data_IF_598380663196
#
_entry.id   IF_598380663196
#
_cell.length_a   1.000
_cell.length_b   1.000
_cell.length_c   1.000
_cell.angle_alpha   90.00
_cell.angle_beta   90.00
_cell.angle_gamma   90.00
#
_symmetry.space_group_name_H-M   'P 1'
#
loop_
_entity.id
_entity.type
_entity.pdbx_description
1 polymer ?
#
# COMPACT_ATOMS: atom_id res chain seq x y z
N UNK A 1 -25.91 4.29 18.23
CA UNK A 1 -27.02 4.76 18.81
C UNK A 1 -28.05 3.82 18.55
N UNK A 2 -29.49 3.22 18.88
CA UNK A 2 -30.71 2.81 18.41
C UNK A 2 -31.58 4.55 18.54
N UNK A 3 -32.51 4.34 17.63
CA UNK A 3 -33.05 5.83 17.02
C UNK A 3 -33.84 5.46 18.30
N UNK A 4 -34.54 6.86 18.45
CA UNK A 4 -36.18 7.16 19.31
C UNK A 4 -37.43 6.09 18.91
N UNK A 5 -37.19 5.76 17.65
CA UNK A 5 -38.32 4.93 17.74
C UNK A 5 -37.85 4.07 18.06
N UNK A 6 -36.55 3.21 18.40
CA UNK A 6 -36.23 1.91 18.43
C UNK A 6 -36.76 2.16 20.02
N UNK A 7 -36.24 3.05 20.43
CA UNK A 7 -36.13 2.86 22.25
C UNK A 7 -37.59 2.68 22.92
N UNK A 8 -38.36 3.58 22.09
CA UNK A 8 -39.98 3.53 22.57
C UNK A 8 -40.34 2.19 22.29
N UNK A 9 -40.14 1.63 21.20
CA UNK A 9 -40.34 0.07 20.75
C UNK A 9 -39.98 -0.98 21.97
N UNK A 10 -38.98 -0.72 22.26
CA UNK A 10 -38.23 -1.76 23.44
C UNK A 10 -38.79 -1.58 24.56
N UNK A 11 -39.36 -0.02 25.10
CA UNK A 11 -40.32 0.02 26.00
C UNK A 11 -41.49 -0.72 26.24
N UNK A 12 -41.96 -0.99 25.10
CA UNK A 12 -43.18 -1.87 24.77
C UNK A 12 -43.21 -2.77 25.06
N UNK A 13 -42.20 -3.49 24.27
CA UNK A 13 -41.88 -4.31 24.45
C UNK A 13 -41.82 -5.10 25.89
N UNK A 14 -40.41 -4.24 26.52
CA UNK A 14 -40.32 -4.89 28.18
C UNK A 14 -41.63 -5.09 28.94
N UNK A 15 -42.40 -4.04 28.47
CA UNK A 15 -43.64 -3.71 29.81
C UNK A 15 -44.70 -4.92 29.21
N UNK A 16 -44.99 -5.46 27.78
CA UNK A 16 -45.49 -7.03 27.53
C UNK A 16 -44.70 -8.06 28.31
N UNK A 17 -43.58 -8.21 28.54
CA UNK A 17 -42.93 -9.36 28.85
C UNK A 17 -43.27 -9.17 30.38
N UNK A 18 -43.47 -8.02 31.18
CA UNK A 18 -43.60 -8.45 32.48
C UNK A 18 -45.48 -8.48 32.63
N UNK A 19 -46.07 -7.94 32.04
CA UNK A 19 -47.44 -7.91 32.16
C UNK A 19 -48.35 -8.91 31.83
N UNK A 20 -48.06 -9.71 30.43
CA UNK A 20 -48.62 -10.70 29.34
C UNK A 20 -48.82 -11.88 30.59
N UNK A 21 -48.21 -12.60 31.57
CA UNK A 21 -48.60 -13.86 32.14
C UNK A 21 -49.43 -12.80 33.42
N UNK A 22 -49.12 -11.96 33.59
CA UNK A 22 -50.03 -11.54 35.17
C UNK A 22 -51.20 -10.76 35.09
N UNK A 23 -51.59 -10.06 33.59
CA UNK A 23 -53.15 -9.82 33.76
C UNK A 23 -53.32 -10.64 32.14
N UNK A 24 -54.76 -10.84 32.45
CA UNK A 24 -55.67 -11.21 30.97
C UNK A 24 -55.98 -10.06 29.94
N UNK A 25 -56.12 -8.95 30.43
CA UNK A 25 -56.21 -7.73 29.95
C UNK A 25 -54.88 -7.23 29.12
N UNK A 26 -53.96 -7.31 29.35
CA UNK A 26 -52.59 -7.18 29.02
C UNK A 26 -52.29 -5.93 27.61
N UNK A 27 -52.78 -6.59 26.40
CA UNK A 27 -52.87 -6.16 25.64
C UNK A 27 -53.49 -4.37 25.61
N UNK A 28 -55.11 -4.30 26.30
CA UNK A 28 -55.40 -3.13 26.29
C UNK A 28 -55.02 -2.30 27.93
N UNK A 29 -54.45 -2.75 28.85
CA UNK A 29 -53.50 -2.25 29.39
C UNK A 29 -51.97 -1.61 29.27
N UNK A 30 -51.49 -1.87 28.41
CA UNK A 30 -50.07 -1.60 27.45
C UNK A 30 -50.87 -0.56 26.79
N UNK A 31 -51.40 -0.66 25.57
CA UNK A 31 -52.23 0.65 24.98
C UNK A 31 -52.39 1.78 25.83
N UNK A 32 -53.28 1.12 26.81
CA UNK A 32 -53.71 2.52 28.02
C UNK A 32 -52.48 3.24 28.21
N UNK A 33 -51.81 2.22 29.52
CA UNK A 33 -50.49 2.65 29.53
C UNK A 33 -48.96 3.97 28.57
N UNK A 34 -49.04 3.32 27.35
CA UNK A 34 -48.27 3.92 26.14
C UNK A 34 -48.91 5.32 25.58
N UNK A 35 -50.27 4.76 25.75
CA UNK A 35 -51.05 6.05 24.93
C UNK A 35 -50.88 7.86 26.05
N UNK A 36 -51.32 7.11 27.31
CA UNK A 36 -50.75 8.40 28.45
C UNK A 36 -49.22 9.07 28.30
N UNK A 37 -48.38 8.01 27.86
CA UNK A 37 -47.03 8.71 27.54
C UNK A 37 -46.60 8.77 25.58
N UNK A 38 -48.20 9.50 25.30
CA UNK A 38 -48.15 9.91 23.74
C UNK A 38 -47.95 9.07 22.69
N UNK A 39 -47.88 8.03 23.27
CA UNK A 39 -47.74 7.00 21.66
C UNK A 39 -49.19 6.88 21.34
N UNK A 40 -49.35 6.71 19.63
CA UNK A 40 -50.34 6.55 19.13
C UNK A 40 -50.87 5.48 19.27
N UNK A 41 -52.59 4.80 19.70
CA UNK A 41 -53.02 3.47 19.88
C UNK A 41 -52.25 2.47 18.84
N UNK A 42 -52.89 2.94 17.63
CA UNK A 42 -51.98 2.17 16.49
C UNK A 42 -51.15 1.80 16.18
N UNK A 43 -49.68 2.35 17.13
CA UNK A 43 -48.87 2.24 17.29
C UNK A 43 -48.07 1.37 17.64
N UNK A 44 -48.97 0.91 19.35
CA UNK A 44 -48.44 0.42 20.05
C UNK A 44 -49.26 -1.05 19.79
N UNK A 45 -50.70 -1.21 19.30
CA UNK A 45 -50.75 -2.62 18.63
C UNK A 45 -50.14 -2.95 17.49
N UNK A 46 -49.52 -2.40 16.61
CA UNK A 46 -48.76 -2.14 15.74
C UNK A 46 -47.53 -3.21 16.14
N UNK A 47 -46.55 -2.45 17.10
CA UNK A 47 -45.29 -2.90 17.67
C UNK A 47 -46.08 -4.58 19.05
N UNK A 48 -47.37 -4.51 19.53
CA UNK A 48 -47.48 -5.61 19.93
C UNK A 48 -47.41 -6.95 18.82
N UNK A 49 -48.62 -6.66 17.42
CA UNK A 49 -48.42 -8.17 16.80
C UNK A 49 -47.25 -8.01 16.23
N UNK A 50 -46.26 -7.27 15.76
CA UNK A 50 -44.89 -7.45 15.49
C UNK A 50 -44.16 -8.60 16.32
N UNK A 51 -43.92 -7.96 17.82
CA UNK A 51 -43.55 -8.84 18.55
C UNK A 51 -43.96 -10.15 18.79
N UNK A 52 -45.82 -10.21 18.93
CA UNK A 52 -46.36 -11.50 19.22
C UNK A 52 -45.30 -12.89 17.53
N UNK A 53 -45.96 -11.98 16.91
CA UNK A 53 -44.93 -12.76 15.45
C UNK A 53 -43.98 -13.16 15.24
N UNK A 54 -43.04 -12.45 15.35
CA UNK A 54 -41.67 -11.99 15.41
C UNK A 54 -40.39 -12.03 16.40
N UNK A 55 -40.98 -12.19 17.53
CA UNK A 55 -39.96 -12.66 18.81
C UNK A 55 -38.59 -10.94 18.76
N UNK A 56 -39.16 -10.25 18.10
CA UNK A 56 -38.37 -9.11 17.72
C UNK A 56 -38.95 -7.84 17.59
N UNK A 57 -37.75 -6.69 17.90
CA UNK A 57 -38.26 -5.21 18.28
C UNK A 57 -37.88 -4.56 16.67
N UNK A 58 -37.21 -5.05 16.36
CA UNK A 58 -36.21 -4.82 14.71
C UNK A 58 -37.25 -4.64 13.68
N UNK A 59 -36.93 -3.72 12.66
CA UNK A 59 -37.71 -3.59 11.60
C UNK A 59 -37.49 -4.68 11.04
N UNK A 60 -38.49 -5.32 9.79
CA UNK A 60 -38.52 -6.11 9.32
C UNK A 60 -37.27 -6.31 7.89
N UNK A 61 -36.61 -6.79 7.63
CA UNK A 61 -35.74 -6.79 6.64
C UNK A 61 -36.98 -6.57 5.34
N UNK A 62 -36.17 -5.43 4.62
CA UNK A 62 -36.82 -5.02 3.21
C UNK A 62 -38.12 -4.75 3.04
N UNK A 63 -38.20 -4.29 4.39
CA UNK A 63 -39.66 -3.26 4.71
C UNK A 63 -39.36 -1.66 4.30
N UNK A 64 -38.29 -1.36 3.56
CA UNK A 64 -37.69 0.15 3.07
C UNK A 64 -38.57 -0.09 1.27
N UNK A 65 -38.42 1.29 1.05
CA UNK A 65 -39.14 1.52 0.06
C UNK A 65 -38.00 0.93 -1.30
N UNK A 66 -38.72 -0.06 -2.41
CA UNK A 66 -37.92 -0.73 -3.39
C UNK A 66 -36.85 -0.12 -4.08
N UNK A 67 -36.19 -0.32 -4.29
CA UNK A 67 -35.05 0.14 -5.43
C UNK A 67 -35.42 0.36 -6.76
N UNK A 68 -35.61 1.17 -7.06
CA UNK A 68 -36.56 1.36 -8.71
C UNK A 68 -35.39 1.43 -9.99
N UNK A 69 -34.29 2.39 -9.68
CA UNK A 69 -33.31 2.44 -10.28
C UNK A 69 -31.84 1.29 -10.17
N UNK A 70 -31.86 0.51 -8.91
CA UNK A 70 -31.12 -0.51 -8.89
C UNK A 70 -31.74 -1.57 -8.34
N UNK A 71 -31.98 -2.34 -8.97
CA UNK A 71 -32.61 -3.49 -8.99
C UNK A 71 -31.96 -5.11 -8.50
N UNK A 72 -31.95 -6.09 -7.52
CA UNK A 72 -31.47 -7.36 -7.29
C UNK A 72 -30.51 -7.98 -8.95
N UNK A 73 -30.88 -7.48 -9.48
CA UNK A 73 -30.53 -7.89 -10.86
C UNK A 73 -29.26 -7.33 -11.61
N UNK A 74 -29.72 -5.98 -11.62
CA UNK A 74 -28.94 -4.79 -12.09
C UNK A 74 -27.71 -4.78 -10.72
N UNK A 75 -27.87 -5.06 -9.74
CA UNK A 75 -26.69 -5.09 -8.85
C UNK A 75 -25.48 -6.14 -9.30
N UNK A 76 -25.99 -7.21 -9.62
CA UNK A 76 -25.26 -8.65 -9.78
C UNK A 76 -24.80 -8.18 -11.16
N UNK A 77 -25.45 -7.69 -12.19
CA UNK A 77 -25.13 -7.53 -13.64
C UNK A 77 -23.91 -6.26 -13.51
N UNK A 78 -24.01 -5.38 -12.65
CA UNK A 78 -22.74 -3.92 -12.27
C UNK A 78 -21.59 -5.07 -11.48
N UNK A 79 -21.86 -6.01 -10.57
CA UNK A 79 -21.01 -6.39 -9.93
C UNK A 79 -19.99 -7.45 -11.05
N UNK A 80 -20.74 -8.06 -11.64
CA UNK A 80 -20.20 -9.07 -12.83
C UNK A 80 -19.07 -7.42 -13.64
N UNK A 81 -19.46 -6.70 -14.31
CA UNK A 81 -19.04 -5.48 -15.11
C UNK A 81 -18.03 -4.81 -14.36
N UNK A 82 -17.59 -4.99 -13.02
CA UNK A 82 -16.72 -4.73 -12.52
C UNK A 82 -15.90 -5.48 -11.65
N UNK A 83 -15.97 -6.90 -11.70
CA UNK A 83 -15.43 -7.20 -10.19
C UNK A 83 -14.06 -8.15 -11.56
N UNK A 84 -13.05 -8.04 -10.82
CA UNK A 84 -11.66 -8.49 -11.61
C UNK A 84 -11.52 -7.86 -13.16
N UNK A 85 -12.03 -7.07 -13.46
CA UNK A 85 -11.29 -6.01 -14.62
C UNK A 85 -11.16 -5.10 -14.29
N UNK A 86 -10.86 -4.82 -15.43
CA UNK A 86 -9.57 -3.72 -16.04
C UNK A 86 -10.59 -2.61 -16.97
N UNK A 87 -9.52 -1.18 -16.67
CA UNK A 87 -10.63 -0.67 -17.87
C UNK A 87 -11.86 0.39 -17.86
N UNK A 88 -12.59 -0.28 -16.40
CA UNK A 88 -14.04 -0.21 -16.06
C UNK A 88 -13.81 1.61 -15.68
N UNK A 89 -14.74 2.15 -16.72
CA UNK A 89 -15.03 3.60 -16.30
C UNK A 89 -16.78 3.95 -15.50
N UNK A 90 -16.68 4.37 -14.77
CA UNK A 90 -17.68 4.67 -13.81
C UNK A 90 -18.62 5.06 -14.08
N UNK A 91 -18.58 6.50 -15.24
CA UNK A 91 -19.14 7.41 -16.32
C UNK A 91 -20.01 6.29 -17.44
N UNK A 92 -19.36 5.70 -17.71
CA UNK A 92 -19.45 4.76 -18.89
C UNK A 92 -20.60 3.91 -18.10
N UNK A 93 -20.61 3.06 -17.21
CA UNK A 93 -21.07 2.38 -16.36
C UNK A 93 -22.70 3.15 -15.83
N UNK A 94 -22.31 4.36 -14.84
CA UNK A 94 -23.48 5.00 -14.85
C UNK A 94 -24.52 5.32 -15.95
N UNK A 95 -24.08 5.50 -17.78
CA UNK A 95 -24.38 5.59 -18.38
C UNK A 95 -25.63 4.18 -18.63
N UNK A 96 -24.78 3.46 -19.19
CA UNK A 96 -25.19 1.86 -19.35
C UNK A 96 -26.40 1.29 -18.28
N UNK A 97 -26.33 1.75 -17.03
CA UNK A 97 -27.72 1.44 -15.55
C UNK A 97 -28.39 2.31 -15.73
N UNK A 98 -28.43 3.68 -16.41
CA UNK A 98 -29.30 4.95 -15.89
C UNK A 98 -29.44 5.71 -15.54
N UNK A 99 -28.56 5.60 -14.86
CA UNK A 99 -28.12 6.33 -13.25
C UNK A 99 -27.24 7.27 -13.00
N UNK A 100 -27.15 8.06 -11.95
CA UNK A 100 -25.68 9.05 -11.47
C UNK A 100 -24.45 7.75 -11.43
N UNK A 101 -23.31 8.59 -11.61
CA UNK A 101 -22.07 7.82 -11.43
C UNK A 101 -21.42 8.10 -10.02
N UNK A 102 -22.36 8.59 -9.04
CA UNK A 102 -22.29 8.68 -7.61
C UNK A 102 -22.96 7.69 -7.56
N UNK A 103 -24.07 7.54 -7.64
CA UNK A 103 -25.16 6.34 -7.33
C UNK A 103 -24.04 5.04 -7.98
N UNK A 104 -23.16 5.03 -8.53
CA UNK A 104 -22.62 4.16 -9.06
C UNK A 104 -21.09 3.59 -8.39
N UNK A 105 -20.73 4.78 -8.00
CA UNK A 105 -19.32 4.61 -6.89
C UNK A 105 -20.27 4.20 -5.69
N UNK A 106 -21.18 4.81 -4.96
CA UNK A 106 -21.95 4.49 -3.96
C UNK A 106 -21.95 2.52 -3.98
N UNK A 107 -22.84 2.53 -4.84
CA UNK A 107 -23.47 1.04 -5.15
C UNK A 107 -22.47 0.05 -4.75
N UNK A 108 -21.00 -0.05 -6.17
CA UNK A 108 -19.76 -0.62 -6.10
C UNK A 108 -19.24 -1.02 -4.44
N UNK A 109 -19.41 0.37 -3.72
CA UNK A 109 -18.66 -0.01 -2.47
C UNK A 109 -19.41 -1.02 -1.55
N UNK A 110 -20.89 -0.43 -1.48
CA UNK A 110 -21.85 -1.70 -1.01
C UNK A 110 -21.60 -2.62 -1.31
N UNK A 111 -21.39 -2.80 -1.91
CA UNK A 111 -20.81 -4.40 -2.97
C UNK A 111 -19.42 -4.65 -2.37
N UNK A 112 -18.68 -4.12 -1.67
CA UNK A 112 -17.15 -3.90 -1.22
C UNK A 112 -16.30 -4.51 -1.84
N UNK A 113 -16.76 -3.74 -3.45
CA UNK A 113 -15.63 -4.06 -4.56
C UNK A 113 -14.29 -2.67 -4.26
N UNK A 114 -13.55 -3.02 -4.22
CA UNK A 114 -12.70 -1.70 -3.84
C UNK A 114 -11.63 -1.57 -5.39
N UNK A 115 -11.69 0.16 -5.50
CA UNK A 115 -10.44 0.21 -6.77
C UNK A 115 -9.15 0.06 -6.51
N UNK A 116 -8.21 -0.97 -6.38
CA UNK A 116 -7.19 -1.00 -6.78
C UNK A 116 -5.72 -0.50 -7.76
N UNK A 117 -4.80 -0.14 -7.40
CA UNK A 117 -3.80 0.28 -8.55
C UNK A 117 -2.90 -1.12 -9.04
N UNK A 118 -2.94 -1.17 -10.05
CA UNK A 118 -2.32 -2.21 -11.14
C UNK A 118 -0.60 -1.99 -10.27
N UNK A 119 -0.13 -2.92 -10.05
CA UNK A 119 1.46 -2.64 -9.58
C UNK A 119 2.21 -3.51 -11.06
N UNK A 120 2.89 -2.53 -11.47
CA UNK A 120 4.16 -2.88 -12.07
C UNK A 120 4.95 -4.60 -11.47
N UNK A 121 5.23 -5.39 -12.81
CA UNK A 121 6.03 -6.71 -12.30
C UNK A 121 6.60 -6.84 -13.51
N UNK A 122 7.97 -7.76 -13.48
CA UNK A 122 9.00 -8.14 -13.91
C UNK A 122 8.23 -9.33 -14.94
N UNK A 123 8.49 -8.82 -16.26
CA UNK A 123 7.50 -10.12 -17.34
C UNK A 123 8.84 -11.18 -17.33
N UNK A 124 8.70 -12.50 -16.44
CA UNK A 124 8.97 -13.14 -17.28
C UNK A 124 9.50 -13.67 -18.19
N UNK A 125 10.25 -14.45 -18.51
CA UNK A 125 10.31 -15.10 -19.94
C UNK A 125 9.36 -16.21 -20.25
N UNK A 126 9.55 -17.59 -19.41
CA UNK A 126 8.46 -18.23 -19.37
C UNK A 126 8.32 -18.93 -17.72
N UNK A 127 6.88 -19.68 -17.78
CA UNK A 127 6.91 -20.22 -16.45
C UNK A 127 8.15 -20.68 -15.47
N UNK A 128 9.16 -21.79 -16.65
CA UNK A 128 10.18 -22.05 -15.52
C UNK A 128 10.98 -21.40 -14.65
N UNK A 129 11.24 -19.76 -15.50
CA UNK A 129 11.73 -18.33 -14.90
C UNK A 129 11.01 -18.20 -13.59
N UNK A 130 9.67 -18.53 -13.62
CA UNK A 130 9.02 -18.08 -12.31
C UNK A 130 8.95 -19.13 -11.52
N UNK A 131 9.29 -20.63 -11.61
CA UNK A 131 8.92 -21.72 -10.95
C UNK A 131 10.66 -21.84 -9.98
N UNK A 132 11.22 -21.49 -10.71
CA UNK A 132 12.68 -21.22 -10.44
C UNK A 132 12.71 -19.94 -9.60
N UNK A 133 12.79 -18.67 -9.72
CA UNK A 133 12.42 -17.57 -9.10
C UNK A 133 11.98 -18.29 -7.47
N UNK A 134 10.87 -19.02 -7.70
CA UNK A 134 9.97 -19.29 -6.59
C UNK A 134 10.75 -20.12 -5.68
N UNK A 135 11.48 -21.06 -6.37
CA UNK A 135 12.42 -22.07 -5.47
C UNK A 135 14.10 -21.47 -5.11
N UNK A 136 14.40 -20.52 -5.66
CA UNK A 136 15.65 -19.76 -5.11
C UNK A 136 14.87 -18.69 -4.12
N UNK A 137 13.54 -17.84 -3.67
CA UNK A 137 12.52 -17.61 -2.50
C UNK A 137 13.35 -18.61 -1.53
N UNK A 138 12.38 -19.53 -1.72
CA UNK A 138 12.56 -20.75 -0.66
C UNK A 138 13.42 -21.17 0.09
N UNK A 139 14.99 -21.10 -0.86
CA UNK A 139 16.42 -21.74 -0.70
C UNK A 139 17.02 -20.20 0.32
N UNK A 140 16.92 -19.54 -0.72
CA UNK A 140 16.97 -17.96 0.47
C UNK A 140 16.26 -18.13 1.80
N UNK A 141 15.17 -17.87 2.01
CA UNK A 141 14.32 -18.02 3.14
C UNK A 141 14.86 -19.31 4.00
N UNK A 142 14.93 -20.39 3.55
CA UNK A 142 15.34 -21.58 4.82
C UNK A 142 16.78 -21.22 5.19
N UNK A 143 18.00 -21.40 3.92
CA UNK A 143 19.18 -20.51 4.74
C UNK A 143 20.07 -19.78 4.96
N UNK A 144 19.21 -18.41 5.26
CA UNK A 144 19.57 -17.54 5.70
C UNK A 144 18.56 -17.40 7.12
N UNK A 145 18.11 -18.03 7.83
CA UNK A 145 16.46 -17.88 8.41
C UNK A 145 17.02 -17.50 9.46
N UNK A 146 18.20 -17.23 10.20
CA UNK A 146 19.05 -16.41 11.66
C UNK A 146 19.85 -14.81 11.17
N UNK A 147 20.08 -14.75 9.89
CA UNK A 147 20.57 -13.67 9.50
C UNK A 147 20.29 -12.41 9.07
N UNK A 148 20.51 -11.54 9.10
CA UNK A 148 19.83 -10.28 8.52
C UNK A 148 20.20 -9.66 7.12
N UNK A 149 19.52 -9.57 6.56
CA UNK A 149 19.57 -9.33 5.06
C UNK A 149 20.53 -7.75 4.93
N UNK A 150 21.32 -7.30 4.42
CA UNK A 150 22.11 -6.22 4.14
C UNK A 150 21.54 -6.32 2.67
N UNK A 151 21.06 -5.08 2.11
CA UNK A 151 20.80 -5.09 0.58
C UNK A 151 21.45 -3.70 -0.11
N UNK A 152 21.47 -3.79 -1.13
CA UNK A 152 22.12 -2.21 -1.60
C UNK A 152 21.33 -1.83 -3.30
N UNK A 153 21.27 -0.74 -3.47
CA UNK A 153 21.29 -0.37 -4.67
C UNK A 153 21.40 1.13 -5.31
N UNK A 154 21.35 1.08 -6.20
CA UNK A 154 20.96 2.84 -7.05
C UNK A 154 20.15 3.01 -7.76
N UNK A 155 19.63 4.65 -7.25
CA UNK A 155 18.62 5.67 -7.41
C UNK A 155 19.33 6.73 -8.27
N UNK A 156 18.57 6.82 -9.81
CA UNK A 156 18.52 8.37 -9.57
C UNK A 156 17.71 9.41 -9.36
N UNK A 157 17.94 10.46 -9.27
CA UNK A 157 17.08 11.86 -8.90
C UNK A 157 17.13 12.60 -10.07
N UNK A 158 16.04 13.18 -10.59
CA UNK A 158 16.42 14.49 -11.31
C UNK A 158 16.27 16.17 -10.41
N UNK A 159 16.80 16.91 -11.31
CA UNK A 159 16.80 18.35 -10.52
C UNK A 159 15.62 18.74 -9.53
N UNK A 160 14.20 17.98 -10.62
CA UNK A 160 12.49 18.27 -10.40
C UNK A 160 11.74 16.89 -9.89
N UNK A 161 11.14 17.00 -9.29
CA UNK A 161 9.82 16.26 -8.45
C UNK A 161 8.91 16.22 -9.29
N UNK A 162 8.64 16.50 -10.83
CA UNK A 162 7.31 16.49 -11.08
C UNK A 162 6.61 15.25 -11.43
N UNK A 163 7.53 14.04 -11.44
CA UNK A 163 6.70 12.82 -11.88
C UNK A 163 6.26 12.44 -10.48
N UNK A 164 6.40 12.79 -9.21
CA UNK A 164 5.95 12.43 -8.27
C UNK A 164 3.95 12.66 -8.54
N UNK A 165 3.75 12.04 -7.95
CA UNK A 165 2.32 12.14 -8.56
C UNK A 165 1.67 13.28 -7.37
N UNK A 166 2.35 13.96 -6.27
CA UNK A 166 1.72 14.83 -5.75
C UNK A 166 1.97 16.18 -6.34
N UNK A 167 3.26 16.26 -6.98
CA UNK A 167 3.83 17.71 -7.76
C UNK A 167 3.10 17.82 -9.13
N UNK A 168 2.01 16.79 -9.27
CA UNK A 168 1.69 16.89 -11.01
C UNK A 168 0.11 17.50 -10.82
N UNK A 169 0.13 18.05 -9.80
CA UNK A 169 -1.81 18.70 -9.73
C UNK A 169 -1.53 19.87 -8.83
N UNK A 170 -2.59 21.04 -9.92
CA UNK A 170 -2.89 22.11 -9.09
C UNK A 170 -3.85 22.35 -8.81
N UNK A 171 -3.95 23.30 -7.52
CA UNK A 171 -5.66 23.83 -7.36
C UNK A 171 -5.65 25.33 -7.73
N UNK A 172 -6.75 25.54 -8.87
CA UNK A 172 -7.15 26.80 -9.10
C UNK A 172 -8.95 26.94 -9.43
N UNK A 173 -9.04 28.19 -8.99
CA UNK A 173 -10.41 28.71 -9.24
C UNK A 173 -10.50 29.01 -10.40
N UNK A 174 -9.80 29.99 -11.26
CA UNK A 174 -9.94 30.32 -12.83
C UNK A 174 -8.21 30.27 -13.27
N UNK A 175 -8.52 29.41 -14.36
CA UNK A 175 -7.33 28.53 -14.88
C UNK A 175 -6.21 29.94 -15.77
N UNK A 176 -7.26 31.08 -16.05
CA UNK A 176 -6.95 32.32 -16.46
C UNK A 176 -6.10 33.45 -15.70
N UNK A 177 -6.17 32.70 -14.55
CA UNK A 177 -5.46 33.91 -13.56
C UNK A 177 -4.50 32.87 -12.80
N UNK A 178 -3.99 31.73 -13.49
CA UNK A 178 -3.14 31.33 -13.33
C UNK A 178 -1.92 31.36 -13.75
N UNK A 179 -0.48 31.32 -12.54
CA UNK A 179 0.39 32.10 -12.68
C UNK A 179 1.22 30.66 -14.00
N UNK A 180 2.09 31.02 -14.99
CA UNK A 180 2.70 29.90 -15.61
C UNK A 180 3.23 28.93 -15.01
N UNK A 181 4.16 29.30 -14.22
CA UNK A 181 5.02 28.70 -13.31
C UNK A 181 4.19 27.61 -12.44
N UNK A 182 3.01 27.50 -12.40
CA UNK A 182 2.06 27.11 -11.08
C UNK A 182 1.20 25.87 -12.34
N UNK A 183 1.18 26.35 -13.38
CA UNK A 183 0.44 25.98 -14.69
C UNK A 183 1.19 25.04 -15.56
N UNK A 184 2.51 25.21 -15.61
CA UNK A 184 3.46 24.57 -16.52
C UNK A 184 4.62 23.80 -15.82
N UNK A 185 5.14 22.84 -16.18
CA UNK A 185 6.68 22.81 -15.83
C UNK A 185 7.60 22.44 -16.75
N UNK A 186 8.82 23.59 -16.93
CA UNK A 186 9.84 22.87 -17.96
C UNK A 186 10.14 22.04 -18.13
N UNK A 187 10.22 21.07 -19.07
CA UNK A 187 11.53 19.51 -19.24
C UNK A 187 12.19 19.94 -20.05
N UNK A 188 13.85 19.93 -19.40
CA UNK A 188 14.59 19.61 -20.21
C UNK A 188 15.06 18.13 -20.80
N UNK A 189 15.92 18.39 -22.33
CA UNK A 189 15.86 16.99 -22.53
C UNK A 189 16.78 16.39 -22.35
N UNK A 190 17.79 16.63 -21.51
CA UNK A 190 19.09 16.04 -21.16
C UNK A 190 19.12 16.86 -19.91
N UNK A 191 18.35 16.44 -18.33
CA UNK A 191 17.88 16.95 -17.03
C UNK A 191 19.32 16.48 -16.32
N UNK A 192 20.41 17.23 -16.05
CA UNK A 192 21.02 16.80 -14.91
C UNK A 192 20.35 15.68 -13.46
N UNK A 193 21.34 14.59 -13.41
CA UNK A 193 20.89 13.62 -12.76
C UNK A 193 22.01 13.44 -11.41
N UNK A 194 21.37 13.10 -10.55
CA UNK A 194 22.14 12.32 -9.64
C UNK A 194 21.71 10.98 -8.91
N UNK A 195 23.33 10.51 -9.17
CA UNK A 195 22.77 8.91 -8.72
C UNK A 195 23.21 9.02 -7.42
N UNK A 196 22.26 7.91 -6.67
CA UNK A 196 22.39 7.66 -4.94
C UNK A 196 22.59 6.53 -5.16
N UNK A 197 23.70 5.67 -4.37
CA UNK A 197 23.83 4.33 -3.87
C UNK A 197 23.69 4.52 -2.03
N UNK A 198 23.35 3.10 -1.60
CA UNK A 198 23.30 2.85 -0.43
C UNK A 198 23.28 1.60 0.16
N UNK A 199 23.23 0.89 0.92
CA UNK A 199 23.20 -0.37 1.69
C UNK A 199 21.88 -0.22 2.80
N UNK A 200 20.83 -0.85 2.95
CA UNK A 200 20.51 -0.78 3.90
C UNK A 200 20.18 -2.44 4.77
N UNK A 201 19.95 -2.45 6.29
CA UNK A 201 19.47 -3.04 7.04
C UNK A 201 18.68 -3.47 8.04
N UNK A 202 18.05 -4.10 8.35
CA UNK A 202 17.82 -3.89 10.14
C UNK A 202 18.29 -2.75 11.10
N UNK A 203 19.77 -2.92 11.05
CA UNK A 203 20.58 -1.95 12.13
C UNK A 203 20.57 -0.38 11.18
N UNK A 204 20.39 -0.05 10.19
CA UNK A 204 20.49 1.47 9.60
C UNK A 204 20.76 1.04 8.21
N UNK A 205 21.68 2.71 7.57
CA UNK A 205 21.76 2.32 6.51
C UNK A 205 23.27 2.70 6.52
N UNK A 206 24.15 2.44 5.40
CA UNK A 206 25.49 2.49 5.43
C UNK A 206 25.82 4.35 5.28
N UNK A 207 27.05 4.92 4.69
CA UNK A 207 27.33 6.07 4.30
C UNK A 207 26.47 6.01 2.96
N UNK A 208 25.85 7.35 2.13
CA UNK A 208 25.35 7.28 0.73
C UNK A 208 26.61 7.55 -0.03
N UNK A 209 26.50 6.96 -1.02
CA UNK A 209 27.36 7.49 -2.49
C UNK A 209 26.53 8.68 -3.48
N UNK A 210 27.34 9.46 -3.52
CA UNK A 210 26.40 10.35 -4.76
C UNK A 210 27.38 11.29 -5.31
N UNK A 211 27.22 10.78 -6.78
CA UNK A 211 27.69 10.56 -7.98
C UNK A 211 26.97 11.76 -8.65
N UNK A 212 27.47 12.76 -9.60
CA UNK A 212 26.60 13.44 -10.67
C UNK A 212 27.56 13.42 -12.34
N UNK A 213 26.84 13.29 -13.59
CA UNK A 213 27.46 13.66 -14.67
C UNK A 213 28.10 12.26 -14.92
N UNK A 214 29.06 12.13 -15.71
CA UNK A 214 30.05 11.26 -16.32
C UNK A 214 30.34 9.73 -15.49
N UNK A 215 30.47 10.20 -14.07
CA UNK A 215 30.46 9.23 -12.89
C UNK A 215 29.51 8.85 -12.80
N UNK A 216 28.57 8.58 -13.41
CA UNK A 216 27.23 7.57 -12.86
C UNK A 216 27.16 6.25 -13.62
N UNK A 217 28.22 6.00 -14.48
CA UNK A 217 27.91 4.78 -14.67
C UNK A 217 29.10 3.84 -13.37
N UNK A 218 28.17 2.21 -12.68
CA UNK A 218 28.53 1.59 -11.90
C UNK A 218 29.21 0.61 -12.54
N UNK A 219 30.99 0.58 -12.98
CA UNK A 219 31.29 -0.69 -13.23
C UNK A 219 31.63 -1.18 -12.54
N UNK A 220 32.37 -2.62 -12.32
CA UNK A 220 32.89 -3.27 -10.73
C UNK A 220 33.88 -2.51 -10.30
N UNK A 221 34.74 -1.86 -11.14
CA UNK A 221 36.22 -0.99 -10.06
C UNK A 221 35.68 -0.02 -9.32
N UNK A 222 34.17 0.60 -10.08
CA UNK A 222 33.70 2.20 -9.48
C UNK A 222 33.31 1.57 -8.41
N UNK A 223 32.30 0.38 -8.46
CA UNK A 223 31.47 -0.69 -7.65
C UNK A 223 32.16 -0.62 -6.35
N UNK A 224 33.54 -1.31 -6.14
CA UNK A 224 34.76 -1.51 -5.67
C UNK A 224 35.11 -0.09 -5.16
N UNK A 225 35.38 0.56 -5.39
CA UNK A 225 35.99 1.70 -4.99
C UNK A 225 35.22 2.93 -4.06
N UNK A 226 34.04 3.15 -4.85
CA UNK A 226 32.98 3.89 -3.78
C UNK A 226 32.09 3.80 -3.43
N UNK A 227 32.18 2.48 -3.43
CA UNK A 227 30.24 1.67 -2.72
C UNK A 227 30.54 0.39 -2.11
N UNK A 228 31.84 -0.33 -1.70
CA UNK A 228 31.96 -1.09 -1.17
C UNK A 228 33.20 -0.99 -0.30
N UNK A 229 34.32 -0.64 -0.77
CA UNK A 229 35.66 -0.25 0.39
C UNK A 229 34.87 0.92 1.22
N UNK A 230 34.27 2.20 0.86
CA UNK A 230 34.35 3.05 1.76
C UNK A 230 33.00 3.22 2.77
N UNK A 231 32.34 2.58 2.21
CA UNK A 231 30.72 2.55 2.58
C UNK A 231 30.23 0.75 3.21
N UNK A 232 30.38 0.17 2.35
CA UNK A 232 29.81 -1.57 2.94
C UNK A 232 30.23 -1.65 3.97
N UNK A 233 31.90 -2.03 3.59
CA UNK A 233 32.75 -2.84 4.86
C UNK A 233 32.27 -1.66 6.09
N UNK A 234 32.76 -1.19 6.23
CA UNK A 234 32.64 0.30 7.27
C UNK A 234 31.41 -0.05 7.89
N UNK A 235 30.37 -0.27 7.53
CA UNK A 235 28.87 -0.50 7.51
C UNK A 235 28.80 -1.48 8.39
N UNK A 236 29.18 -2.57 7.87
CA UNK A 236 28.55 -4.19 8.18
C UNK A 236 29.76 -4.68 9.40
N UNK A 237 30.88 -3.67 9.39
CA UNK A 237 31.90 -3.64 10.66
C UNK A 237 31.24 -3.28 11.74
N UNK A 238 30.96 -2.26 11.56
CA UNK A 238 30.46 -1.12 12.60
C UNK A 238 29.19 -1.76 13.13
N UNK A 239 28.00 -2.60 12.48
CA UNK A 239 26.49 -2.83 12.73
C UNK A 239 26.64 -4.07 12.77
N UNK A 240 27.34 -5.70 12.53
CA UNK A 240 27.71 -6.82 12.13
C UNK A 240 28.85 -7.36 13.08
N UNK A 241 30.00 -6.45 14.23
CA UNK A 241 30.82 -7.04 14.70
C UNK A 241 31.15 -8.65 14.70
N UNK A 242 29.99 -9.16 15.50
CA UNK A 242 30.13 -10.73 15.22
C UNK A 242 29.19 -11.82 14.21
N UNK A 243 29.11 -10.78 13.16
CA UNK A 243 28.33 -11.51 12.09
C UNK A 243 26.93 -11.57 12.04
N UNK A 244 26.57 -12.74 11.92
CA UNK A 244 24.80 -12.30 11.95
C UNK A 244 23.91 -11.98 10.68
N UNK A 245 24.73 -11.53 9.57
CA UNK A 245 24.16 -11.03 8.35
C UNK A 245 24.54 -11.87 7.01
N UNK A 246 24.18 -11.38 5.75
CA UNK A 246 24.21 -11.64 4.75
C UNK A 246 23.92 -10.70 3.59
N UNK A 247 25.27 -10.35 2.64
CA UNK A 247 24.71 -9.14 1.78
C UNK A 247 24.23 -10.21 0.49
N UNK A 248 23.58 -9.33 0.56
CA UNK A 248 22.46 -9.35 -0.89
C UNK A 248 22.24 -8.57 -1.98
N UNK A 249 23.43 -8.66 -2.78
CA UNK A 249 23.81 -7.73 -3.42
C UNK A 249 22.36 -7.86 -5.06
N UNK A 250 22.09 -6.90 -5.86
CA UNK A 250 21.14 -7.36 -7.24
C UNK A 250 22.00 -8.00 -7.90
N UNK A 251 21.25 -8.76 -9.54
CA UNK A 251 21.91 -9.46 -10.48
C UNK A 251 22.84 -8.44 -11.58
N UNK A 252 22.82 -7.51 -11.03
CA UNK A 252 23.60 -6.23 -12.16
C UNK A 252 25.19 -7.28 -11.95
N UNK A 253 26.04 -7.21 -13.74
CA UNK A 253 26.97 -8.21 -13.69
C UNK A 253 27.98 -7.09 -13.19
N UNK A 254 27.96 -6.28 -12.72
CA UNK A 254 29.26 -5.31 -12.03
C UNK A 254 28.97 -6.45 -10.78
N UNK A 255 28.17 -6.49 -9.98
CA UNK A 255 28.16 -6.87 -8.64
C UNK A 255 28.59 -8.55 -8.68
N UNK A 256 28.34 -9.11 -9.63
CA UNK A 256 28.85 -10.28 -9.59
C UNK A 256 30.42 -10.67 -10.31
N UNK A 257 30.97 -9.85 -10.72
CA UNK A 257 32.07 -9.55 -11.49
C UNK A 257 33.41 -10.63 -10.79
N UNK A 258 34.49 -11.41 -11.33
CA UNK A 258 35.13 -11.72 -10.65
C UNK A 258 35.99 -10.85 -10.05
N UNK A 259 36.59 -9.54 -10.10
CA UNK A 259 37.18 -8.26 -9.12
C UNK A 259 36.23 -8.36 -7.85
N UNK A 260 34.75 -8.30 -7.86
CA UNK A 260 33.48 -7.51 -7.11
C UNK A 260 34.01 -8.82 -6.25
N UNK A 261 33.48 -10.26 -6.41
CA UNK A 261 33.58 -11.46 -5.19
C UNK A 261 35.20 -11.34 -4.70
N UNK A 262 35.91 -11.74 -5.78
CA UNK A 262 37.21 -11.64 -4.79
C UNK A 262 37.26 -10.73 -3.76
N UNK A 263 36.92 -9.29 -3.69
CA UNK A 263 37.12 -8.16 -2.84
C UNK A 263 36.37 -8.76 -1.76
N UNK A 264 35.05 -9.26 -2.31
CA UNK A 264 33.97 -9.52 -0.76
C UNK A 264 34.61 -10.92 -0.03
N UNK A 265 35.39 -11.49 -0.85
CA UNK A 265 35.69 -12.35 0.17
C UNK A 265 37.06 -12.67 0.51
N UNK A 266 38.12 -11.14 0.14
CA UNK A 266 39.22 -10.50 0.98
C UNK A 266 38.63 -10.11 2.11
N UNK A 267 37.27 -9.16 2.27
CA UNK A 267 37.13 -8.54 3.60
C UNK A 267 35.98 -9.60 4.03
N UNK A 268 36.05 -10.76 4.26
CA UNK A 268 35.43 -11.56 4.70
C UNK A 268 33.81 -11.73 5.15
N UNK A 269 33.47 -10.57 3.76
CA UNK A 269 31.84 -10.48 3.69
C UNK A 269 31.17 -11.57 3.00
N UNK A 270 30.26 -11.89 3.44
CA UNK A 270 29.51 -13.49 3.18
C UNK A 270 28.24 -12.82 2.35
N UNK A 271 28.07 -13.20 1.43
CA UNK A 271 27.40 -12.52 0.32
C UNK A 271 26.39 -14.26 -0.30
N UNK A 272 25.12 -13.54 -0.89
CA UNK A 272 24.32 -14.49 -1.42
C UNK A 272 24.64 -14.75 -3.00
N UNK A 273 25.51 -16.11 -3.19
CA UNK A 273 25.66 -16.31 -4.21
C UNK A 273 24.94 -16.26 -5.34
N UNK A 274 25.05 -16.08 -6.98
CA UNK A 274 24.32 -16.10 -7.95
C UNK A 274 23.23 -16.77 -8.44
N UNK A 275 23.49 -18.02 -8.20
CA UNK A 275 23.35 -19.44 -8.74
C UNK A 275 21.61 -19.01 -7.39
N UNK A 276 21.99 -18.76 -6.26
CA UNK A 276 20.55 -18.60 -5.15
C UNK A 276 19.98 -17.49 -5.61
N UNK A 277 20.57 -16.66 -5.86
CA UNK A 277 20.27 -14.86 -6.20
C UNK A 277 18.53 -14.96 -6.87
N UNK A 278 17.23 -14.76 -6.18
CA UNK A 278 15.95 -15.03 -7.49
C UNK A 278 16.63 -13.95 -8.21
N UNK A 279 15.86 -14.46 -9.71
CA UNK A 279 15.69 -13.44 -10.73
C UNK A 279 14.42 -12.82 -10.78
N UNK A 280 14.73 -11.75 -10.92
CA UNK A 280 13.80 -10.94 -11.42
C UNK A 280 12.52 -10.74 -10.25
N UNK A 281 12.57 -10.35 -9.36
CA UNK A 281 12.20 -10.40 -7.75
C UNK A 281 12.83 -9.00 -6.64
N UNK A 282 12.30 -7.74 -7.87
CA UNK A 282 12.87 -6.64 -7.34
C UNK A 282 11.80 -6.20 -5.66
N UNK A 283 10.41 -7.01 -5.66
CA UNK A 283 9.49 -6.57 -4.59
C UNK A 283 9.94 -7.34 -3.34
N UNK A 284 10.88 -8.21 -3.58
CA UNK A 284 11.28 -8.81 -2.14
C UNK A 284 12.24 -8.22 -1.69
N UNK A 285 12.93 -7.14 -2.31
CA UNK A 285 14.03 -6.26 -2.31
C UNK A 285 13.36 -4.56 -1.82
N UNK A 286 13.53 -4.45 -0.65
CA UNK A 286 12.20 -3.54 -0.22
C UNK A 286 13.29 -1.71 -0.09
N UNK A 287 14.37 -1.96 -0.58
CA UNK A 287 15.15 -0.85 -0.79
C UNK A 287 14.75 0.57 -1.59
N UNK A 288 13.69 -0.35 -2.67
CA UNK A 288 12.51 0.47 -3.35
C UNK A 288 11.47 1.35 -2.66
N UNK A 289 11.07 0.78 -1.81
CA UNK A 289 10.28 1.19 -0.31
C UNK A 289 10.89 2.89 0.12
N UNK A 290 11.80 2.21 0.26
CA UNK A 290 13.23 3.25 1.04
C UNK A 290 13.22 4.73 0.12
N UNK A 291 13.56 4.30 -1.09
CA UNK A 291 13.91 5.16 -2.02
C UNK A 291 12.21 5.92 -2.27
N UNK A 292 11.29 5.38 -2.33
CA UNK A 292 9.79 6.10 -2.40
C UNK A 292 9.86 7.03 -1.23
N UNK A 293 10.22 6.64 -0.05
CA UNK A 293 10.01 7.54 1.11
C UNK A 293 11.33 9.08 0.92
N UNK A 294 11.83 8.22 0.66
CA UNK A 294 13.23 9.38 0.45
C UNK A 294 12.93 10.15 -1.08
N UNK A 295 12.18 9.56 -2.15
CA UNK A 295 12.27 10.39 -3.00
C UNK A 295 10.65 11.65 -2.52
N UNK A 296 9.88 11.04 -2.00
CA UNK A 296 8.49 12.34 -1.39
C UNK A 296 9.36 13.36 -0.44
N UNK A 297 10.31 12.90 0.58
CA UNK A 297 10.57 14.20 1.16
C UNK A 297 12.05 14.99 0.91
N UNK A 298 12.62 14.08 -0.44
CA UNK A 298 13.61 15.17 -1.20
C UNK A 298 12.59 15.96 -1.96
N UNK A 299 11.16 15.88 -2.44
CA UNK A 299 10.66 16.72 -3.58
C UNK A 299 9.30 17.48 -2.92
N UNK A 300 9.43 17.39 -1.61
CA UNK A 300 8.02 18.18 -0.79
C UNK A 300 7.80 19.01 -0.97
N UNK A 301 6.44 19.81 -1.07
CA UNK A 301 6.05 21.19 -1.74
C UNK A 301 7.09 21.38 -2.80
N UNK A 302 6.66 20.51 -3.49
CA UNK A 302 7.36 20.65 -5.31
C UNK A 302 9.14 21.45 -5.27
N UNK A 303 9.40 20.97 -4.79
CA UNK A 303 11.33 21.49 -4.06
C UNK A 303 11.75 21.32 -5.46
N UNK A 304 12.48 22.06 -6.20
CA UNK A 304 13.30 21.92 -7.42
C UNK A 304 14.60 22.24 -6.56
N UNK A 305 15.65 21.45 -7.32
CA UNK A 305 16.93 21.84 -7.25
C UNK A 305 17.74 23.01 -8.30
N UNK A 306 18.37 24.03 -7.71
CA UNK A 306 19.21 25.12 -8.59
C UNK A 306 20.40 23.93 -9.48
N UNK A 307 21.05 23.03 -8.94
CA UNK A 307 22.03 22.51 -9.39
C UNK A 307 22.31 21.07 -8.72
N UNK A 308 23.08 20.47 -9.11
CA UNK A 308 23.18 18.94 -8.61
C UNK A 308 24.10 19.31 -7.38
N UNK A 309 24.50 20.04 -6.92
CA UNK A 309 24.57 19.71 -5.54
C UNK A 309 24.08 20.33 -4.74
N UNK A 310 22.85 21.16 -5.00
CA UNK A 310 22.21 21.29 -4.21
C UNK A 310 21.25 20.23 -3.65
N UNK A 311 20.69 19.50 -5.05
CA UNK A 311 20.31 18.02 -4.91
C UNK A 311 21.08 17.18 -3.49
N UNK A 312 22.21 17.19 -3.98
CA UNK A 312 23.05 15.57 -3.05
C UNK A 312 23.06 16.47 -2.00
N UNK A 313 23.34 17.72 -1.56
CA UNK A 313 22.60 18.30 0.00
C UNK A 313 21.32 17.96 0.75
N UNK A 314 20.57 17.99 -0.34
CA UNK A 314 19.45 17.80 0.35
C UNK A 314 18.95 16.39 0.17
N UNK A 315 19.10 15.41 -0.50
CA UNK A 315 19.40 14.31 -0.45
C UNK A 315 20.28 13.62 0.91
N UNK A 316 21.40 13.79 1.37
CA UNK A 316 21.94 14.10 2.48
C UNK A 316 20.70 14.33 3.91
N UNK A 317 20.32 15.64 3.87
CA UNK A 317 19.36 16.09 4.98
C UNK A 317 18.22 15.13 5.02
N UNK A 318 18.04 14.94 4.04
CA UNK A 318 17.04 13.91 3.83
C UNK A 318 16.86 12.39 4.76
N UNK A 319 17.82 11.83 4.01
CA UNK A 319 18.66 10.61 4.76
C UNK A 319 18.54 10.55 6.09
N UNK A 320 19.09 11.63 6.37
CA UNK A 320 19.19 12.20 8.33
C UNK A 320 17.93 12.25 8.75
N UNK A 321 16.89 12.59 8.34
CA UNK A 321 15.43 12.85 9.18
C UNK A 321 14.99 11.44 8.29
N UNK A 322 14.83 10.42 7.83
CA UNK A 322 14.23 9.02 8.01
C UNK A 322 14.13 8.62 9.16
N UNK A 323 13.89 8.25 9.95
CA UNK A 323 13.18 7.65 11.64
C UNK A 323 13.81 6.04 10.75
N UNK A 324 14.94 5.85 11.91
CA UNK A 324 15.63 4.17 11.50
C UNK A 324 14.50 3.04 11.79
N UNK A 325 13.26 3.41 12.59
CA UNK A 325 12.24 2.46 12.41
C UNK A 325 11.57 1.95 11.07
N UNK A 326 11.65 3.01 9.96
CA UNK A 326 11.50 3.24 8.39
C UNK A 326 12.30 1.92 7.80
N UNK A 327 13.29 2.17 7.92
CA UNK A 327 14.53 1.61 7.68
C UNK A 327 14.55 0.10 8.18
N UNK A 328 14.23 -0.09 9.28
CA UNK A 328 14.36 -1.44 10.10
C UNK A 328 13.08 -2.36 9.66
N UNK A 329 11.70 -1.48 9.59
CA UNK A 329 11.00 -2.20 8.94
C UNK A 329 10.56 -2.44 7.90
N UNK A 330 11.36 -2.06 6.73
CA UNK A 330 11.18 -2.30 5.55
C UNK A 330 12.84 -3.47 5.67
N UNK A 331 13.83 -2.95 5.78
CA UNK A 331 14.55 -4.66 5.91
C UNK A 331 13.80 -5.53 6.55
N UNK A 332 13.17 -5.74 7.76
CA UNK A 332 13.09 -6.55 8.61
C UNK A 332 12.07 -7.52 7.48
N UNK A 333 11.17 -6.72 6.55
CA UNK A 333 10.01 -7.07 5.46
C UNK A 333 10.67 -8.13 4.75
N UNK A 334 11.79 -8.18 4.38
CA UNK A 334 12.56 -9.24 3.26
C UNK A 334 12.10 -10.70 3.74
N UNK A 335 11.95 -10.95 4.97
CA UNK A 335 11.77 -12.44 5.25
C UNK A 335 10.27 -12.95 4.82
N UNK A 336 9.49 -11.82 5.11
CA UNK A 336 7.95 -12.09 5.04
C UNK A 336 7.78 -12.07 3.52
N UNK A 337 8.41 -11.08 2.38
CA UNK A 337 8.07 -10.78 1.22
C UNK A 337 8.77 -12.48 0.53
N UNK A 338 9.77 -12.73 0.51
CA UNK A 338 10.51 -14.04 0.34
C UNK A 338 9.65 -15.44 0.53
N UNK A 339 9.21 -15.26 1.95
CA UNK A 339 8.27 -16.35 2.36
C UNK A 339 6.95 -16.22 1.30
N UNK A 340 6.56 -15.34 1.35
CA UNK A 340 4.95 -14.77 0.75
C UNK A 340 5.34 -15.38 -0.48
N UNK A 341 6.63 -15.49 -1.37
CA UNK A 341 6.66 -15.26 -2.97
C UNK A 341 6.85 -16.92 -3.24
N UNK A 342 7.74 -17.37 -1.92
CA UNK A 342 7.53 -18.78 -1.73
C UNK A 342 6.29 -19.34 -1.79
N UNK A 343 5.55 -19.43 -0.88
CA UNK A 343 4.40 -19.81 -1.05
C UNK A 343 3.06 -19.24 -1.43
N UNK A 344 2.96 -18.08 -1.91
CA UNK A 344 1.72 -18.03 -2.66
C UNK A 344 1.70 -17.88 -3.97
N UNK A 345 3.54 -17.47 -3.95
CA UNK A 345 3.61 -16.80 -5.59
C UNK A 345 4.32 -15.74 -5.60
N UNK A 346 5.14 -15.37 -6.73
CA UNK A 346 6.27 -14.33 -6.78
C UNK A 346 5.05 -13.29 -6.98
N UNK A 347 3.99 -13.37 -7.91
CA UNK A 347 3.40 -11.44 -7.89
C UNK A 347 2.68 -11.28 -6.59
N UNK A 348 2.18 -12.12 -5.71
CA UNK A 348 1.45 -12.11 -4.40
C UNK A 348 2.05 -11.14 -3.71
N UNK A 349 3.72 -10.79 -3.49
CA UNK A 349 4.37 -9.89 -2.50
C UNK A 349 4.15 -8.59 -2.84
N UNK A 350 3.71 -8.06 -4.41
CA UNK A 350 3.16 -7.12 -4.45
C UNK A 350 1.76 -6.58 -3.96
N UNK A 351 1.38 -7.16 -3.12
CA UNK A 351 -0.05 -7.05 -2.31
C UNK A 351 -0.26 -6.49 -1.06
#
# INVERSE_FOLDING_TARGET
>A
MSSLQEQRRIKVVQFIQIWKSQRVDWKKFTADHFMAEGMPRATIYRVIKRFLETKSVARRKGSGRPAKKMTRQKREDLRRSVNHKTGISQRALARKFGCDQTYISRTIKRLKINCRKRVKVPKYKDERAVKEAKKRCRKMYQKFKTMDFVIDDEKYFGLSGFQMSGNRSFYTSDLSKTPIDVATYSKKKFEPKVMLWIAISPKGVSKPVLTSGRSMSVTSSTYITRCLNPCLVPFVQAQYPNGGYIFWPDKASSHYARATLSFLERNEIKYVPKEMNPTEVPQCRPIEDYFGVLATRVYNKNWVAKDAEALKRRIRACIKKIPAKTVQDAAQSIRKRLLKAYRVGIYSVCH
#
